data_IF_761916120976
#
_entry.id   IF_761916120976
#
_cell.length_a   1.000
_cell.length_b   1.000
_cell.length_c   1.000
_cell.angle_alpha   90.00
_cell.angle_beta   90.00
_cell.angle_gamma   90.00
#
_symmetry.space_group_name_H-M   'P 1'
#
loop_
_entity.id
_entity.type
_entity.pdbx_description
1 polymer ?
#
# COMPACT_ATOMS: atom_id res chain seq x y z
N UNK A 1 -14.26 -40.80 -44.56
CA UNK A 1 -13.53 -39.43 -44.03
C UNK A 1 -12.66 -39.60 -43.07
N UNK A 2 -11.50 -39.78 -42.61
CA UNK A 2 -10.85 -39.80 -41.69
C UNK A 2 -10.09 -38.60 -41.00
N UNK A 3 -10.11 -38.16 -39.77
CA UNK A 3 -9.81 -37.19 -39.40
C UNK A 3 -8.31 -37.90 -38.30
N UNK A 4 -7.33 -37.27 -38.47
CA UNK A 4 -5.96 -37.56 -37.90
C UNK A 4 -5.89 -36.30 -36.45
N UNK A 5 -6.23 -36.53 -35.43
CA UNK A 5 -5.92 -36.00 -34.36
C UNK A 5 -4.07 -35.98 -33.98
N UNK A 6 -4.09 -35.02 -34.30
CA UNK A 6 -2.18 -34.82 -33.59
C UNK A 6 -2.49 -34.41 -32.40
N UNK A 7 -1.57 -34.93 -31.40
CA UNK A 7 -1.21 -34.32 -29.61
C UNK A 7 -0.21 -33.51 -29.88
N UNK A 8 0.25 -32.30 -29.91
CA UNK A 8 1.65 -32.01 -29.76
C UNK A 8 1.82 -32.16 -28.03
N UNK A 9 2.43 -32.86 -27.83
CA UNK A 9 3.08 -32.48 -26.34
C UNK A 9 4.30 -31.80 -26.32
N UNK A 10 4.02 -30.70 -25.74
CA UNK A 10 5.29 -29.68 -25.37
C UNK A 10 5.70 -30.39 -24.20
N UNK A 11 6.89 -30.27 -23.85
CA UNK A 11 7.71 -30.41 -22.97
C UNK A 11 7.64 -29.61 -21.82
N UNK A 12 6.81 -29.82 -20.29
CA UNK A 12 7.12 -28.56 -19.77
C UNK A 12 8.27 -28.63 -18.84
N UNK A 13 9.07 -27.48 -19.58
CA UNK A 13 10.40 -27.07 -18.74
C UNK A 13 10.46 -26.58 -17.45
N UNK A 14 10.17 -26.97 -16.46
CA UNK A 14 10.45 -26.60 -14.97
C UNK A 14 11.58 -26.16 -14.59
N UNK A 15 11.68 -25.08 -15.16
CA UNK A 15 12.92 -23.98 -14.70
C UNK A 15 13.05 -24.32 -13.20
N UNK A 16 13.33 -25.31 -12.41
CA UNK A 16 13.85 -25.57 -11.15
C UNK A 16 14.76 -24.52 -10.51
N UNK A 17 14.30 -23.05 -10.08
CA UNK A 17 15.26 -21.74 -9.32
C UNK A 17 15.78 -22.51 -8.04
N UNK A 18 16.58 -23.21 -8.18
CA UNK A 18 17.08 -23.15 -6.48
C UNK A 18 17.90 -22.09 -6.15
N UNK A 19 16.90 -21.93 -5.05
CA UNK A 19 17.50 -20.54 -4.32
C UNK A 19 19.04 -20.66 -3.81
N UNK A 20 20.01 -20.11 -4.95
CA UNK A 20 21.34 -20.77 -4.25
C UNK A 20 21.54 -19.57 -3.51
N UNK A 21 21.20 -20.29 -2.09
CA UNK A 21 22.13 -19.68 -1.23
C UNK A 21 23.21 -19.18 -1.22
N UNK A 22 23.95 -18.33 -1.38
CA UNK A 22 25.03 -17.60 -1.50
C UNK A 22 25.31 -17.83 -0.05
N UNK A 23 26.77 -17.93 -0.26
CA UNK A 23 27.57 -18.63 0.68
C UNK A 23 27.67 -17.51 1.87
N UNK A 24 27.98 -16.90 2.70
CA UNK A 24 27.97 -15.57 3.40
C UNK A 24 29.33 -15.86 4.06
N UNK A 25 30.21 -15.15 3.01
CA UNK A 25 31.45 -14.98 3.13
C UNK A 25 31.79 -14.08 4.66
N UNK A 26 32.75 -13.96 5.34
CA UNK A 26 33.26 -13.71 6.53
C UNK A 26 33.15 -11.81 6.15
N UNK A 27 33.38 -11.86 5.22
CA UNK A 27 33.11 -10.01 4.70
C UNK A 27 31.26 -9.65 4.85
N UNK A 28 30.56 -10.52 4.55
CA UNK A 28 29.06 -9.88 4.39
C UNK A 28 29.02 -9.73 6.09
N UNK A 29 29.89 -10.23 6.79
CA UNK A 29 29.12 -9.81 8.47
C UNK A 29 29.79 -8.61 8.91
N UNK A 30 31.22 -7.86 8.53
CA UNK A 30 32.05 -6.79 8.56
C UNK A 30 31.41 -5.63 7.89
N UNK A 31 31.22 -6.37 6.83
CA UNK A 31 30.19 -4.75 5.53
C UNK A 31 29.04 -5.84 5.08
N UNK A 32 27.68 -5.64 5.92
CA UNK A 32 26.59 -6.11 5.78
C UNK A 32 26.01 -5.58 4.31
N UNK A 33 25.28 -6.11 3.33
CA UNK A 33 24.85 -5.44 2.74
C UNK A 33 23.58 -4.71 3.25
N UNK A 34 22.98 -3.56 2.20
CA UNK A 34 22.38 -2.62 2.60
C UNK A 34 20.91 -3.68 3.15
N UNK A 35 20.23 -4.25 2.54
CA UNK A 35 19.21 -5.13 3.08
C UNK A 35 19.43 -5.90 4.14
N UNK A 36 20.00 -5.85 4.37
CA UNK A 36 20.45 -6.47 6.44
C UNK A 36 20.87 -5.77 7.28
N UNK A 37 20.77 -4.32 6.56
CA UNK A 37 20.85 -2.99 7.56
C UNK A 37 19.69 -2.81 8.27
N UNK A 38 19.63 -2.15 9.87
CA UNK A 38 18.10 -1.63 10.12
C UNK A 38 16.67 -0.70 9.13
N UNK A 39 15.97 -0.69 9.36
CA UNK A 39 15.04 -0.07 8.54
C UNK A 39 14.29 0.95 9.00
N UNK A 40 13.76 1.99 9.30
CA UNK A 40 12.82 2.86 10.07
C UNK A 40 11.52 3.18 9.17
N UNK A 41 10.53 3.06 10.05
CA UNK A 41 9.16 4.23 9.69
C UNK A 41 9.33 5.37 9.65
N UNK A 42 9.38 5.86 8.59
CA UNK A 42 9.55 7.11 9.00
C UNK A 42 7.52 7.86 8.70
N UNK A 43 7.28 8.55 9.80
CA UNK A 43 5.91 8.92 9.72
C UNK A 43 5.91 10.09 9.19
N UNK A 44 5.32 10.54 8.06
CA UNK A 44 4.94 12.29 7.24
C UNK A 44 4.04 12.76 7.71
N UNK A 45 3.29 14.13 8.81
CA UNK A 45 2.18 14.28 9.17
C UNK A 45 1.77 14.85 7.65
N UNK A 46 2.36 15.99 6.91
CA UNK A 46 2.16 15.80 5.42
C UNK A 46 3.01 16.99 4.24
N UNK A 47 2.53 16.79 3.44
CA UNK A 47 3.19 18.05 2.79
C UNK A 47 3.61 19.00 2.80
N UNK A 48 2.74 19.80 3.75
CA UNK A 48 3.79 21.18 4.02
C UNK A 48 4.88 21.43 5.36
N UNK A 49 5.74 20.15 5.06
CA UNK A 49 6.88 20.09 5.41
C UNK A 49 7.72 20.37 3.91
N UNK A 50 8.89 21.28 4.77
CA UNK A 50 10.08 21.54 3.71
C UNK A 50 10.51 20.10 3.80
N UNK A 51 10.80 20.40 2.22
CA UNK A 51 11.71 19.36 1.29
C UNK A 51 12.99 19.05 1.95
N UNK A 52 13.42 20.00 2.04
CA UNK A 52 15.18 20.00 2.34
C UNK A 52 14.94 19.45 4.33
N UNK A 53 13.93 19.45 5.11
CA UNK A 53 14.09 19.26 6.16
C UNK A 53 13.68 17.50 6.27
N UNK A 54 12.67 16.61 5.37
CA UNK A 54 12.61 15.37 4.93
C UNK A 54 13.86 14.98 4.19
N UNK A 55 14.59 15.50 3.26
CA UNK A 55 16.26 15.10 2.72
C UNK A 55 17.16 14.86 3.94
N UNK A 56 17.32 16.24 5.06
CA UNK A 56 18.45 15.90 5.86
C UNK A 56 18.26 14.58 6.38
N UNK A 57 17.22 14.47 6.81
CA UNK A 57 16.49 13.67 8.28
C UNK A 57 17.12 11.78 7.38
N UNK A 58 16.67 11.56 6.01
CA UNK A 58 17.29 10.64 5.42
C UNK A 58 18.81 10.66 5.33
N UNK A 59 19.63 11.53 5.19
CA UNK A 59 20.86 12.00 5.30
C UNK A 59 21.29 11.37 6.51
N UNK A 60 20.94 11.86 7.21
CA UNK A 60 21.26 11.60 9.28
C UNK A 60 21.13 10.11 9.49
N UNK A 61 19.72 9.71 8.86
CA UNK A 61 19.83 8.06 9.07
C UNK A 61 20.60 7.47 8.46
N UNK A 62 21.01 7.59 7.15
CA UNK A 62 22.50 6.88 6.33
C UNK A 62 23.48 7.06 7.15
N UNK A 63 23.55 8.03 7.80
CA UNK A 63 24.96 8.71 8.54
C UNK A 63 25.07 7.63 9.92
N UNK A 64 23.67 7.31 10.35
CA UNK A 64 23.67 6.20 11.37
C UNK A 64 23.70 5.19 11.24
N UNK A 65 24.30 4.39 9.95
CA UNK A 65 24.29 3.17 9.73
C UNK A 65 22.24 2.37 9.22
N UNK A 66 21.88 3.48 9.11
CA UNK A 66 20.17 2.51 8.29
C UNK A 66 20.28 2.35 7.56
N UNK A 67 20.11 1.01 7.13
CA UNK A 67 19.54 0.19 5.78
C UNK A 67 18.44 0.75 4.42
N UNK A 68 17.50 1.68 5.58
CA UNK A 68 16.44 2.31 4.63
C UNK A 68 15.27 2.59 5.74
N UNK A 69 14.27 3.18 4.89
CA UNK A 69 12.82 3.83 5.38
C UNK A 69 11.78 3.27 4.71
N UNK A 70 10.51 3.15 5.83
CA UNK A 70 9.15 2.95 4.89
C UNK A 70 8.84 4.54 5.70
N UNK A 71 8.41 5.34 3.90
CA UNK A 71 7.73 6.26 4.05
C UNK A 71 6.42 6.43 3.93
N UNK A 72 5.96 6.99 5.17
CA UNK A 72 4.28 6.59 5.57
C UNK A 72 3.82 7.76 5.80
N UNK A 73 3.17 8.48 4.99
CA UNK A 73 2.17 9.36 5.11
C UNK A 73 1.06 9.26 5.95
N UNK A 74 1.43 9.64 6.91
CA UNK A 74 -0.26 8.97 8.05
C UNK A 74 0.11 11.19 8.46
N UNK A 75 -1.77 10.79 7.67
CA UNK A 75 -2.82 12.04 8.15
C UNK A 75 -3.67 11.44 9.78
N UNK A 76 -3.63 12.33 10.30
CA UNK A 76 -4.29 11.86 11.61
C UNK A 76 -5.79 12.11 10.85
N UNK A 77 -6.43 11.23 10.18
CA UNK A 77 -7.67 10.57 10.18
C UNK A 77 -8.77 10.79 10.62
N UNK A 78 -8.83 12.32 11.50
CA UNK A 78 -10.31 12.13 12.07
C UNK A 78 -10.71 13.14 13.32
N UNK A 79 -9.92 14.30 12.61
CA UNK A 79 -10.08 16.04 13.41
C UNK A 79 -11.05 15.96 14.31
N UNK A 80 -9.95 15.90 15.70
CA UNK A 80 -11.03 15.89 17.01
C UNK A 80 -12.44 17.14 17.10
N UNK A 81 -13.13 16.40 16.62
CA UNK A 81 -14.63 17.42 17.09
C UNK A 81 -14.19 18.75 17.49
N UNK A 82 -14.45 19.58 16.44
CA UNK A 82 -14.16 21.14 16.47
C UNK A 82 -12.85 21.94 16.45
N UNK A 83 -11.36 20.55 15.90
CA UNK A 83 -10.30 21.13 15.77
C UNK A 83 -10.51 22.01 14.35
N UNK A 84 -10.16 22.91 14.01
CA UNK A 84 -9.78 23.94 12.43
C UNK A 84 -9.11 22.73 12.16
N UNK A 85 -8.95 21.94 10.70
CA UNK A 85 -7.86 21.28 9.91
C UNK A 85 -6.38 21.78 10.18
N UNK A 86 -5.59 20.66 10.93
CA UNK A 86 -4.35 21.28 11.09
C UNK A 86 -3.66 21.80 10.20
N UNK A 87 -3.83 21.66 8.56
CA UNK A 87 -3.54 21.68 7.70
C UNK A 87 -4.58 21.88 6.18
N UNK A 88 -4.34 22.17 5.20
CA UNK A 88 -4.77 22.10 3.94
C UNK A 88 -4.51 20.68 3.39
N UNK A 89 -5.82 19.98 3.27
CA UNK A 89 -5.08 17.94 2.49
C UNK A 89 -5.68 18.60 1.40
N UNK A 90 -6.31 19.71 0.61
CA UNK A 90 -6.61 19.46 -0.92
C UNK A 90 -4.97 20.72 -1.54
N UNK A 91 -4.00 20.97 -0.68
CA UNK A 91 -2.77 21.24 -1.22
C UNK A 91 -1.74 20.18 -0.66
N UNK A 92 -1.75 19.99 0.77
CA UNK A 92 -1.09 19.11 1.41
C UNK A 92 -1.19 17.86 1.54
N UNK A 93 -2.43 17.28 0.82
CA UNK A 93 -2.81 15.66 1.38
C UNK A 93 -2.24 14.82 0.07
N UNK A 94 -2.07 13.32 0.05
CA UNK A 94 -1.59 12.23 -0.49
C UNK A 94 -1.97 12.46 -1.87
N UNK A 95 -0.85 12.53 -3.01
CA UNK A 95 -1.17 12.32 -4.53
C UNK A 95 -1.51 13.94 -5.02
N UNK A 96 -1.56 15.10 -4.15
CA UNK A 96 -1.42 16.19 -4.87
C UNK A 96 -0.22 16.55 -5.52
N UNK A 97 0.20 17.59 -5.83
CA UNK A 97 1.28 18.14 -5.89
C UNK A 97 2.35 18.65 -5.43
N UNK A 98 1.50 19.21 -3.83
CA UNK A 98 2.90 19.43 -3.04
C UNK A 98 3.47 18.38 -2.40
N UNK A 99 2.78 17.01 -2.34
CA UNK A 99 3.02 15.56 -1.51
C UNK A 99 3.92 14.86 -2.83
N UNK A 100 3.83 14.77 -4.13
CA UNK A 100 4.43 14.35 -5.48
C UNK A 100 5.70 15.07 -5.12
N UNK A 101 5.91 16.16 -4.87
CA UNK A 101 7.50 17.08 -5.01
C UNK A 101 8.22 16.88 -3.93
N UNK A 102 7.39 16.47 -2.92
CA UNK A 102 8.19 16.09 -1.37
C UNK A 102 8.21 14.98 -1.73
N UNK A 103 7.56 13.84 -2.66
CA UNK A 103 7.95 12.62 -2.36
C UNK A 103 9.11 12.25 -2.98
N UNK A 104 9.58 13.20 -4.50
CA UNK A 104 9.77 13.02 -5.35
C UNK A 104 11.77 13.55 -4.69
N UNK A 105 11.65 14.16 -3.80
CA UNK A 105 12.85 14.66 -2.84
C UNK A 105 13.48 13.80 -2.25
N UNK A 106 12.31 12.96 -1.28
CA UNK A 106 12.55 12.60 -0.31
C UNK A 106 13.50 10.87 -1.18
N UNK A 107 12.75 10.46 -2.35
CA UNK A 107 13.33 9.56 -3.18
C UNK A 107 14.74 9.52 -3.53
N UNK A 108 14.63 10.92 -4.36
CA UNK A 108 16.15 11.69 -4.25
C UNK A 108 16.93 11.80 -3.28
N UNK A 109 16.86 11.97 -1.76
CA UNK A 109 17.78 11.69 -0.68
C UNK A 109 18.07 10.17 -0.35
N UNK A 110 17.01 9.50 -0.91
CA UNK A 110 17.30 8.02 -0.10
C UNK A 110 18.75 7.67 -1.42
N UNK A 111 18.21 7.83 -2.73
CA UNK A 111 19.52 7.53 -3.75
C UNK A 111 20.72 8.20 -4.15
N UNK A 112 20.76 9.19 -3.13
CA UNK A 112 21.90 10.11 -2.89
C UNK A 112 22.97 9.55 -1.83
N UNK A 113 21.99 8.66 -0.69
CA UNK A 113 22.63 8.14 0.48
C UNK A 113 22.38 6.76 0.28
N UNK A 114 22.54 6.19 -1.07
CA UNK A 114 22.41 4.71 -0.98
C UNK A 114 21.69 3.73 -0.15
N UNK A 115 20.25 4.33 0.31
CA UNK A 115 19.57 3.95 1.57
C UNK A 115 18.45 3.39 0.56
N UNK A 116 17.74 2.04 1.00
CA UNK A 116 16.12 1.86 0.58
C UNK A 116 15.15 2.64 1.07
N UNK A 117 14.11 2.92 0.58
CA UNK A 117 12.77 3.50 0.66
C UNK A 117 11.68 2.82 0.30
N UNK A 118 10.74 2.19 1.47
CA UNK A 118 9.82 1.41 0.97
C UNK A 118 8.96 2.56 1.16
N UNK A 119 7.68 2.21 -0.01
CA UNK A 119 6.02 3.02 0.74
C UNK A 119 4.50 2.75 0.35
N UNK A 120 3.93 2.71 0.89
CA UNK A 120 2.32 2.40 0.86
C UNK A 120 1.95 2.56 -0.14
N UNK A 121 1.17 1.57 -1.04
CA UNK A 121 0.55 2.02 -2.04
C UNK A 121 -0.76 3.07 -2.40
N UNK A 122 -0.69 2.95 -1.16
CA UNK A 122 -2.33 4.09 -0.67
C UNK A 122 -1.70 4.92 0.61
N UNK A 123 -2.79 6.06 0.94
CA UNK A 123 -1.63 6.99 1.71
C UNK A 123 -2.35 6.02 3.44
N UNK A 124 -1.87 6.52 4.20
CA UNK A 124 -1.14 5.67 5.33
C UNK A 124 -1.93 4.19 5.54
N UNK A 125 -0.71 3.29 6.16
CA UNK A 125 -0.75 2.10 5.94
C UNK A 125 -1.98 0.90 4.79
N UNK A 126 -1.76 1.50 3.75
CA UNK A 126 -2.42 0.77 2.82
C UNK A 126 -4.09 1.08 3.17
N UNK A 127 -4.32 2.58 3.82
CA UNK A 127 -5.50 2.48 3.35
C UNK A 127 -5.98 3.01 1.94
N UNK A 128 -7.44 2.52 1.33
CA UNK A 128 -8.34 2.12 0.05
C UNK A 128 -7.68 3.89 -0.74
N UNK A 129 -7.29 3.73 -1.96
CA UNK A 129 -7.35 5.00 -2.47
C UNK A 129 -8.67 5.39 -2.92
N UNK A 130 -8.98 6.76 -3.37
CA UNK A 130 -10.06 7.62 -3.35
C UNK A 130 -10.99 6.77 -4.51
N UNK A 131 -12.07 6.10 -4.59
CA UNK A 131 -12.40 5.24 -5.95
C UNK A 131 -14.11 5.93 -5.75
N UNK A 132 -14.57 5.97 -7.01
CA UNK A 132 -15.88 6.33 -7.59
C UNK A 132 -17.22 5.75 -6.77
N UNK A 133 -17.96 6.08 -6.12
CA UNK A 133 -18.86 5.23 -5.39
C UNK A 133 -20.01 4.33 -6.54
N UNK A 134 -19.89 3.07 -6.72
CA UNK A 134 -20.49 2.35 -6.84
C UNK A 134 -19.64 1.30 -8.03
N UNK A 135 -18.39 1.51 -8.50
CA UNK A 135 -17.35 0.78 -8.90
C UNK A 135 -16.86 -0.79 -8.58
N UNK A 136 -16.48 -1.06 -9.29
CA UNK A 136 -16.54 -2.49 -8.32
C UNK A 136 -14.92 -2.75 -7.76
N UNK A 137 -13.97 -1.68 -7.68
CA UNK A 137 -12.58 -1.63 -7.13
C UNK A 137 -12.65 -1.41 -5.58
N UNK A 138 -13.76 -1.00 -5.04
CA UNK A 138 -14.11 -1.37 -3.54
C UNK A 138 -14.96 -2.12 -2.79
N UNK A 139 -14.05 -2.07 -1.57
CA UNK A 139 -14.65 -3.18 0.00
C UNK A 139 -16.49 -3.20 -0.77
N UNK A 140 -16.87 -4.37 -0.86
CA UNK A 140 -18.37 -4.42 -0.53
C UNK A 140 -18.94 -5.18 0.50
N UNK A 141 -19.83 -4.39 1.18
CA UNK A 141 -20.35 -5.51 2.70
C UNK A 141 -21.80 -6.19 1.75
N UNK A 142 -21.80 -7.42 1.83
CA UNK A 142 -23.17 -7.94 1.98
C UNK A 142 -24.38 -7.45 3.22
N UNK A 143 -25.40 -6.73 2.62
CA UNK A 143 -26.45 -6.42 3.53
C UNK A 143 -27.55 -7.00 2.58
N UNK A 144 -28.19 -8.12 3.95
CA UNK A 144 -29.64 -8.29 3.82
C UNK A 144 -30.71 -8.06 4.13
N UNK A 145 -31.47 -7.85 3.68
CA UNK A 145 -32.76 -7.25 4.26
C UNK A 145 -34.06 -8.47 4.27
N UNK A 146 -34.75 -8.39 5.20
CA UNK A 146 -36.03 -9.27 5.43
C UNK A 146 -36.96 -8.64 6.04
N UNK A 147 -37.54 -8.49 4.82
CA UNK A 147 -39.14 -7.88 4.83
C UNK A 147 -40.48 -8.57 5.01
N UNK A 148 -41.12 -8.90 6.41
CA UNK A 148 -42.24 -9.98 6.96
C UNK A 148 -43.23 -9.48 6.11
N UNK A 149 -43.74 -10.22 4.84
CA UNK A 149 -45.05 -10.17 4.55
C UNK A 149 -46.13 -10.80 5.36
N UNK A 150 -47.39 -10.17 6.23
CA UNK A 150 -48.12 -10.71 6.48
C UNK A 150 -49.37 -10.86 5.34
N UNK A 151 -49.72 -12.01 5.03
CA UNK A 151 -50.82 -11.74 3.74
C UNK A 151 -52.03 -12.17 5.03
N UNK A 152 -52.91 -12.01 4.80
CA UNK A 152 -54.71 -11.95 5.33
C UNK A 152 -55.00 -13.53 5.89
N UNK A 153 -54.21 -14.62 5.82
CA UNK A 153 -54.69 -16.10 6.07
C UNK A 153 -53.25 -16.49 6.56
N UNK A 154 -53.34 -17.88 7.24
CA UNK A 154 -52.48 -17.87 8.70
C UNK A 154 -50.90 -18.63 8.41
N UNK A 155 -50.22 -18.04 6.82
CA UNK A 155 -49.19 -18.51 6.28
C UNK A 155 -48.15 -17.16 6.40
N UNK A 156 -47.18 -17.80 7.46
CA UNK A 156 -45.97 -16.10 7.40
C UNK A 156 -44.88 -16.99 5.80
N UNK A 157 -45.13 -15.99 5.15
CA UNK A 157 -43.77 -15.88 4.36
C UNK A 157 -42.24 -14.74 4.33
N UNK A 158 -41.32 -16.12 4.43
CA UNK A 158 -40.12 -14.58 5.05
C UNK A 158 -39.85 -14.33 3.65
N UNK A 159 -39.52 -13.46 3.07
CA UNK A 159 -38.72 -12.98 1.96
C UNK A 159 -37.62 -12.23 1.97
N UNK A 160 -36.39 -13.50 1.71
CA UNK A 160 -34.98 -13.06 2.27
C UNK A 160 -34.81 -11.92 0.49
N UNK A 161 -34.37 -10.92 0.90
CA UNK A 161 -33.61 -10.49 -0.30
C UNK A 161 -32.32 -9.95 0.17
N UNK A 162 -31.46 -10.61 -1.08
CA UNK A 162 -29.59 -10.22 -0.83
C UNK A 162 -29.54 -9.06 -2.02
N UNK A 163 -28.73 -7.75 -1.53
CA UNK A 163 -28.28 -7.02 -2.28
C UNK A 163 -26.97 -6.47 -1.95
N UNK A 164 -26.24 -6.29 -2.77
CA UNK A 164 -24.84 -5.81 -2.78
C UNK A 164 -25.25 -3.80 -2.53
N UNK A 165 -24.82 -3.29 -1.40
CA UNK A 165 -24.86 -2.34 -1.28
C UNK A 165 -23.51 -1.26 -0.97
N UNK A 166 -23.63 -0.18 -1.32
CA UNK A 166 -22.19 0.64 -1.30
C UNK A 166 -22.54 1.64 -0.31
#
# INVERSE_FOLDING_TARGET
MTYLVWYLLLPLVASSSVLQFQDESPDTFKNPRVESLPKFRYWLPDASVAVEAVQRDISDLASAGAGGLEFVPFYFYGNPSDAPPPTDWNKFGFGTPAFSNLFDGALQAAADNSILMDFSMGASEGQGTPATAGSPRRAMHLVCNIQLAFLDQPLMIIIVRMYYSF
#
